data_IF_992073807183
#
_entry.id   IF_992073807183
#
_cell.length_a   1.000
_cell.length_b   1.000
_cell.length_c   1.000
_cell.angle_alpha   90.00
_cell.angle_beta   90.00
_cell.angle_gamma   90.00
#
_symmetry.space_group_name_H-M   'P 1'
#
loop_
_entity.id
_entity.type
_entity.pdbx_description
1 polymer ?
#
# COMPACT_ATOMS: atom_id res chain seq x y z
N UNK A 1 14.45 -4.75 14.28
CA UNK A 1 12.49 -5.07 14.26
C UNK A 1 12.09 -4.22 12.67
N UNK A 2 11.48 -4.40 11.86
CA UNK A 2 10.83 -4.06 10.55
C UNK A 2 10.33 -2.72 11.46
N UNK A 3 10.40 -1.24 10.22
CA UNK A 3 9.82 -0.36 10.49
C UNK A 3 8.19 -0.53 10.30
N UNK A 4 7.58 -1.24 9.92
CA UNK A 4 6.53 -1.51 9.85
C UNK A 4 5.46 -1.76 11.23
N UNK A 5 6.67 -3.18 11.58
CA UNK A 5 6.02 -3.47 12.95
C UNK A 5 6.15 -1.76 14.05
N UNK A 6 7.09 -1.47 13.50
CA UNK A 6 7.30 -0.11 14.61
C UNK A 6 6.39 0.68 14.79
N UNK A 7 5.80 1.06 13.75
CA UNK A 7 5.11 1.80 12.95
C UNK A 7 3.62 1.43 13.88
N UNK A 8 2.97 -0.36 13.40
CA UNK A 8 1.83 -0.79 14.34
C UNK A 8 2.02 -0.61 15.32
N UNK A 9 3.21 -0.01 16.68
CA UNK A 9 3.18 -0.08 18.06
C UNK A 9 2.53 1.31 18.69
N UNK A 10 2.43 2.30 18.05
CA UNK A 10 2.19 3.85 17.77
C UNK A 10 0.75 3.85 18.18
N UNK A 11 0.20 4.73 19.57
CA UNK A 11 -1.01 4.89 20.06
C UNK A 11 -1.58 6.09 19.14
N UNK A 12 -2.25 5.65 17.93
CA UNK A 12 -2.44 6.69 16.74
C UNK A 12 -3.22 6.31 15.77
N UNK A 13 -3.87 6.47 14.90
CA UNK A 13 -4.46 6.59 13.99
C UNK A 13 -3.67 6.28 12.87
N UNK A 14 -2.64 5.53 12.13
CA UNK A 14 -1.64 5.63 10.79
C UNK A 14 -2.71 5.80 9.59
N UNK A 15 -2.05 7.08 8.77
CA UNK A 15 -2.23 7.29 7.83
C UNK A 15 -0.91 6.48 6.93
N UNK A 16 -1.37 5.51 5.62
CA UNK A 16 -0.13 5.30 4.58
C UNK A 16 -0.70 6.16 3.25
N UNK A 17 -0.10 6.24 2.50
CA UNK A 17 0.15 6.91 1.12
C UNK A 17 0.20 6.01 0.26
N UNK A 18 -0.84 5.70 -1.09
CA UNK A 18 -0.26 4.92 -2.02
C UNK A 18 -0.31 5.89 -3.63
N UNK A 19 0.71 6.12 -4.32
CA UNK A 19 1.02 6.14 -5.15
C UNK A 19 1.97 5.46 -6.63
N UNK A 20 1.71 6.06 -8.04
CA UNK A 20 2.23 5.03 -8.84
C UNK A 20 3.37 5.29 -8.98
N UNK A 21 4.95 4.79 -8.49
CA UNK A 21 6.44 5.27 -9.28
C UNK A 21 6.22 6.14 -10.82
N UNK A 22 7.12 6.75 -10.97
CA UNK A 22 6.96 7.39 -12.03
C UNK A 22 6.10 8.09 -12.36
N UNK A 23 4.95 8.40 -11.63
CA UNK A 23 4.17 9.21 -12.40
C UNK A 23 4.15 10.68 -10.88
N UNK A 24 3.60 11.78 -11.07
CA UNK A 24 3.15 12.12 -12.94
C UNK A 24 4.40 12.69 -13.60
N UNK A 25 5.60 12.71 -13.13
CA UNK A 25 6.72 12.29 -14.08
C UNK A 25 7.65 11.69 -13.91
N UNK A 26 8.64 11.03 -14.24
CA UNK A 26 9.43 10.00 -14.61
C UNK A 26 10.35 10.17 -13.02
N UNK A 27 11.05 11.34 -12.78
CA UNK A 27 11.49 11.35 -11.59
C UNK A 27 11.21 12.01 -10.26
N UNK A 28 9.60 11.80 -10.23
CA UNK A 28 8.82 12.75 -9.31
C UNK A 28 9.19 11.56 -7.96
N UNK A 29 9.38 10.28 -7.94
CA UNK A 29 9.15 9.30 -6.92
C UNK A 29 9.92 10.11 -5.43
N UNK A 30 11.16 10.38 -5.95
CA UNK A 30 11.90 10.29 -4.30
C UNK A 30 11.69 11.76 -3.93
N UNK A 31 10.92 12.99 -4.94
CA UNK A 31 10.45 14.53 -4.42
C UNK A 31 8.96 13.95 -3.67
N UNK A 32 8.09 13.20 -4.08
CA UNK A 32 6.91 12.98 -3.39
C UNK A 32 7.00 12.04 -2.12
N UNK A 33 8.07 10.62 -1.91
CA UNK A 33 8.40 10.55 -0.94
C UNK A 33 8.94 11.18 0.46
N UNK A 34 10.08 11.98 0.10
CA UNK A 34 10.28 13.14 0.60
C UNK A 34 9.15 14.38 1.04
N UNK A 35 7.95 14.33 0.39
CA UNK A 35 7.52 15.45 0.59
C UNK A 35 5.92 14.83 2.00
N UNK A 36 5.95 13.17 1.56
CA UNK A 36 5.07 12.59 2.19
C UNK A 36 5.49 12.78 3.80
N UNK A 37 6.96 12.37 4.32
CA UNK A 37 7.20 12.31 5.18
C UNK A 37 6.94 13.27 5.67
N UNK A 38 7.72 14.89 5.31
CA UNK A 38 7.98 15.64 5.84
C UNK A 38 6.63 16.60 5.85
N UNK A 39 5.32 15.36 5.27
CA UNK A 39 3.88 15.95 5.97
C UNK A 39 3.17 14.96 7.19
N UNK A 40 4.05 14.21 7.50
CA UNK A 40 3.54 13.55 8.58
C UNK A 40 2.77 12.08 7.82
N UNK A 41 2.72 11.71 6.99
CA UNK A 41 2.64 10.32 6.75
C UNK A 41 3.38 9.45 7.26
N UNK A 42 2.55 7.92 7.58
CA UNK A 42 3.11 6.67 8.79
C UNK A 42 3.74 6.21 8.06
N UNK A 43 3.75 5.26 6.89
CA UNK A 43 3.73 4.64 5.41
C UNK A 43 3.11 5.06 4.61
N UNK A 44 4.41 4.51 3.21
CA UNK A 44 4.06 4.85 1.69
C UNK A 44 4.10 3.50 0.98
N UNK A 45 3.12 3.68 0.03
CA UNK A 45 3.06 2.15 -0.32
C UNK A 45 3.33 2.88 -2.28
N UNK A 46 4.40 2.63 -2.75
CA UNK A 46 4.82 3.03 -3.60
C UNK A 46 4.73 1.83 -4.93
N UNK A 47 3.45 2.05 -5.95
CA UNK A 47 2.96 1.49 -6.90
C UNK A 47 4.17 1.26 -8.32
N UNK A 48 4.41 0.12 -8.23
CA UNK A 48 4.91 -0.46 -9.56
C UNK A 48 4.31 -0.27 -10.55
N UNK A 49 4.26 0.52 -11.55
CA UNK A 49 3.21 0.31 -13.13
C UNK A 49 3.64 -1.02 -13.54
N UNK A 50 2.47 -2.05 -13.94
CA UNK A 50 2.05 -2.66 -14.84
C UNK A 50 1.32 -2.80 -15.92
N UNK A 51 1.43 -3.40 -17.13
CA UNK A 51 0.46 -3.49 -18.42
C UNK A 51 -0.52 -4.11 -18.06
N UNK A 52 -0.66 -4.72 -17.33
CA UNK A 52 -2.44 -5.08 -17.19
C UNK A 52 -2.42 -5.61 -16.16
N UNK A 53 -3.20 -4.24 -14.96
CA UNK A 53 -3.79 -3.87 -13.78
C UNK A 53 -4.76 -4.59 -13.39
N UNK A 54 -4.93 -6.05 -13.43
CA UNK A 54 -6.41 -6.60 -13.31
C UNK A 54 -7.10 -6.40 -11.74
N UNK A 55 -6.41 -5.95 -10.99
CA UNK A 55 -6.91 -5.88 -9.68
C UNK A 55 -7.44 -4.00 -9.28
N UNK A 56 -6.40 -3.19 -10.25
CA UNK A 56 -6.39 -1.69 -10.02
C UNK A 56 -7.86 -1.32 -10.35
N UNK A 57 -8.23 -0.15 -9.73
CA UNK A 57 -9.18 0.97 -10.65
C UNK A 57 -8.70 1.79 -11.31
N UNK A 58 -9.62 2.41 -12.22
CA UNK A 58 -9.40 3.19 -13.02
C UNK A 58 -8.74 4.15 -13.28
N UNK A 59 -8.21 4.96 -11.98
CA UNK A 59 -7.61 5.72 -11.50
C UNK A 59 -5.79 5.45 -11.49
N UNK A 60 -6.04 4.43 -11.19
CA UNK A 60 -4.41 3.23 -10.71
C UNK A 60 -4.15 2.81 -12.12
N UNK A 61 -5.06 2.36 -12.96
CA UNK A 61 -4.72 2.20 -14.30
C UNK A 61 -4.22 3.32 -15.06
N UNK A 62 -5.16 4.01 -15.28
CA UNK A 62 -4.43 5.37 -15.90
C UNK A 62 -2.80 6.01 -15.46
N UNK A 63 -3.07 6.12 -14.08
CA UNK A 63 -1.38 6.64 -13.18
C UNK A 63 -0.36 5.38 -14.02
N UNK A 64 -0.74 4.17 -14.07
CA UNK A 64 0.17 3.43 -14.12
C UNK A 64 0.86 2.95 -16.11
N UNK A 65 -0.27 3.01 -16.41
CA UNK A 65 -0.20 3.75 -17.69
C UNK A 65 0.94 4.65 -18.35
N UNK A 66 0.22 5.81 -17.52
CA UNK A 66 1.17 7.14 -17.80
C UNK A 66 2.65 6.93 -17.26
N UNK A 67 2.33 5.96 -16.42
CA UNK A 67 4.29 5.86 -15.49
C UNK A 67 5.04 4.86 -16.36
N UNK A 68 4.19 4.05 -17.20
CA UNK A 68 4.68 3.10 -17.97
C UNK A 68 5.52 4.36 -19.28
N UNK A 69 4.68 4.90 -19.79
CA UNK A 69 4.62 6.04 -20.91
C UNK A 69 5.78 6.77 -20.58
N UNK A 70 6.24 7.17 -19.26
CA UNK A 70 7.61 8.00 -18.89
C UNK A 70 8.45 7.35 -18.64
N UNK A 71 8.43 6.40 -18.92
CA UNK A 71 9.78 5.15 -19.06
C UNK A 71 10.06 4.54 -18.00
N UNK A 72 8.75 4.50 -16.58
CA UNK A 72 9.43 3.94 -15.42
C UNK A 72 9.43 1.99 -15.90
N UNK A 73 10.63 1.78 -15.20
CA UNK A 73 10.85 0.13 -14.79
C UNK A 73 11.24 0.15 -13.46
N UNK A 74 11.31 -1.34 -12.95
CA UNK A 74 11.87 -1.94 -11.81
C UNK A 74 13.35 -1.37 -11.45
N UNK A 75 13.90 -1.82 -12.62
CA UNK A 75 15.51 -1.07 -12.21
C UNK A 75 15.30 0.72 -12.38
N UNK A 76 14.67 1.26 -13.04
CA UNK A 76 14.62 2.39 -12.72
C UNK A 76 14.21 3.01 -11.43
N UNK A 77 13.19 2.31 -10.90
CA UNK A 77 12.96 2.42 -9.44
C UNK A 77 14.11 2.45 -7.87
N UNK A 78 14.38 1.01 -8.81
CA UNK A 78 15.35 1.11 -7.79
C UNK A 78 16.80 1.80 -7.80
N UNK A 79 16.97 2.22 -8.65
CA UNK A 79 17.96 3.70 -8.68
C UNK A 79 17.72 4.82 -8.14
N UNK A 80 16.25 4.96 -8.41
CA UNK A 80 15.62 6.30 -7.88
C UNK A 80 15.40 6.56 -6.03
N UNK A 81 15.52 5.04 -5.65
CA UNK A 81 15.31 4.68 -4.30
C UNK A 81 17.12 4.36 -3.49
N UNK A 82 17.64 4.61 -4.60
CA UNK A 82 19.09 4.48 -4.35
C UNK A 82 19.28 5.35 -2.68
N UNK A 83 19.87 5.16 -1.93
CA UNK A 83 20.25 6.19 -0.94
C UNK A 83 19.00 7.15 -0.29
N UNK A 84 17.35 5.89 -0.81
CA UNK A 84 16.52 6.93 -0.36
C UNK A 84 16.22 7.17 1.40
N UNK A 85 17.05 5.80 2.20
CA UNK A 85 16.95 5.94 3.67
C UNK A 85 18.08 7.33 3.76
N UNK A 86 18.45 8.11 3.39
CA UNK A 86 19.61 9.44 3.58
C UNK A 86 18.71 10.28 4.01
N UNK A 87 16.99 10.24 3.50
CA UNK A 87 16.03 11.26 3.69
C UNK A 87 15.06 11.03 4.12
N UNK A 88 14.33 9.75 3.61
CA UNK A 88 13.42 8.86 4.01
C UNK A 88 13.51 7.77 5.07
N UNK A 89 12.71 8.08 6.48
CA UNK A 89 12.60 7.01 7.27
C UNK A 89 11.58 6.25 8.08
N UNK A 90 10.00 6.78 7.07
CA UNK A 90 9.05 6.33 7.67
C UNK A 90 9.27 4.83 6.47
N UNK A 91 8.26 3.67 7.02
CA UNK A 91 8.16 2.19 6.33
C UNK A 91 8.37 2.61 4.66
N UNK A 92 8.39 1.92 3.94
CA UNK A 92 8.60 2.19 2.49
C UNK A 92 7.68 0.75 2.20
N UNK A 93 6.61 0.39 1.48
CA UNK A 93 5.95 -0.57 1.04
C UNK A 93 6.45 -1.15 -0.45
N UNK A 94 6.95 -1.70 -1.51
CA UNK A 94 6.26 -2.02 -2.80
C UNK A 94 5.42 -2.56 -3.19
N UNK A 95 4.28 -2.01 -3.35
CA UNK A 95 2.92 -3.17 -4.23
C UNK A 95 3.51 -3.22 -5.55
N UNK A 96 3.05 -4.42 -6.38
CA UNK A 96 2.93 -4.48 -7.40
C UNK A 96 2.48 -5.99 -7.64
N UNK A 97 2.30 -6.43 -9.01
CA UNK A 97 1.82 -7.73 -10.16
C UNK A 97 3.63 -8.53 -9.69
N UNK A 98 2.63 -10.07 -9.36
CA UNK A 98 3.75 -10.93 -9.20
C UNK A 98 4.75 -11.10 -10.28
N UNK A 99 4.07 -11.38 -11.62
CA UNK A 99 4.69 -11.52 -13.18
C UNK A 99 6.15 -10.29 -12.92
N UNK A 100 5.86 -9.06 -13.10
CA UNK A 100 7.19 -8.89 -13.47
C UNK A 100 8.27 -8.79 -11.60
N UNK A 101 7.55 -9.64 -10.87
CA UNK A 101 8.63 -10.31 -9.98
C UNK A 101 9.33 -11.51 -10.05
N UNK A 102 8.67 -12.10 -10.82
CA UNK A 102 9.29 -13.17 -11.21
C UNK A 102 10.10 -13.14 -11.93
N UNK A 103 9.86 -12.52 -13.42
CA UNK A 103 10.69 -11.91 -14.54
C UNK A 103 12.15 -11.53 -13.54
N UNK A 104 12.00 -10.56 -12.53
CA UNK A 104 13.27 -9.99 -12.08
C UNK A 104 13.86 -11.12 -11.74
N UNK A 105 13.60 -12.29 -10.96
CA UNK A 105 13.95 -13.10 -9.77
C UNK A 105 13.61 -12.94 -8.95
N UNK A 106 12.73 -13.43 -7.81
CA UNK A 106 12.12 -13.12 -6.46
C UNK A 106 13.09 -12.93 -5.67
N UNK A 107 14.15 -13.80 -5.61
CA UNK A 107 15.37 -13.53 -4.81
C UNK A 107 16.37 -12.75 -5.01
N UNK A 108 16.81 -12.34 -6.24
CA UNK A 108 17.17 -11.05 -6.69
C UNK A 108 16.31 -9.71 -6.21
N UNK A 109 15.08 -9.22 -6.26
CA UNK A 109 14.36 -8.94 -6.30
C UNK A 109 14.08 -8.01 -4.66
N UNK A 110 13.78 -9.58 -3.78
CA UNK A 110 14.01 -9.26 -2.41
C UNK A 110 15.51 -8.86 -1.59
N UNK A 111 16.14 -9.18 -2.31
CA UNK A 111 17.38 -8.38 -1.70
C UNK A 111 17.96 -7.51 -2.47
N UNK A 112 17.44 -7.00 -3.41
CA UNK A 112 17.51 -5.49 -3.65
C UNK A 112 16.73 -4.38 -3.26
N UNK A 113 15.53 -5.16 -2.80
CA UNK A 113 14.57 -4.46 -1.70
C UNK A 113 15.19 -3.86 -0.18
N UNK A 114 15.82 -5.57 0.35
CA UNK A 114 16.71 -5.11 1.47
C UNK A 114 17.80 -4.10 1.07
N UNK A 115 18.36 -4.24 -0.19
CA UNK A 115 19.60 -3.08 0.38
C UNK A 115 19.07 -1.81 0.09
N UNK A 116 18.02 -1.27 -0.17
CA UNK A 116 17.78 0.01 -0.16
C UNK A 116 16.98 0.10 0.45
N UNK A 117 16.28 -0.55 1.51
CA UNK A 117 15.86 -0.52 2.31
C UNK A 117 14.37 -0.77 2.56
N UNK A 118 13.34 -1.22 1.74
CA UNK A 118 12.55 -1.36 1.67
C UNK A 118 12.16 -2.42 2.96
N UNK A 119 10.85 -2.00 3.15
CA UNK A 119 10.47 -3.12 4.71
C UNK A 119 9.12 -4.19 4.60
N UNK A 120 8.55 -3.62 3.51
CA UNK A 120 7.61 -5.17 2.67
C UNK A 120 7.54 -4.67 1.98
N UNK A 121 6.26 -5.70 1.37
CA UNK A 121 5.53 -6.07 -0.08
C UNK A 121 4.46 -6.37 0.15
N UNK A 122 3.45 -5.87 -1.06
CA UNK A 122 1.87 -6.32 -1.49
C UNK A 122 1.98 -6.33 -3.02
N UNK A 123 1.77 -7.71 -2.94
CA UNK A 123 1.74 -8.67 -3.97
C UNK A 123 0.12 -9.29 -4.59
N UNK A 124 -0.84 -8.27 -4.93
CA UNK A 124 -2.14 -8.75 -4.92
C UNK A 124 -2.50 -10.14 -5.35
N UNK A 125 -1.72 -10.81 -6.46
CA UNK A 125 -1.99 -11.53 -7.17
C UNK A 125 -1.23 -12.65 -6.60
N UNK A 126 -0.11 -12.67 -5.76
CA UNK A 126 0.45 -13.95 -5.21
C UNK A 126 -0.46 -14.82 -4.51
N UNK A 127 -0.81 -16.17 -4.29
CA UNK A 127 -1.72 -16.91 -3.84
C UNK A 127 -1.00 -16.93 -2.13
N UNK A 128 -1.71 -17.13 -1.50
CA UNK A 128 -0.99 -17.64 0.21
C UNK A 128 -0.33 -19.06 -0.03
N UNK A 129 -0.42 -20.21 -0.47
CA UNK A 129 -0.37 -20.77 -0.16
C UNK A 129 1.26 -20.87 -1.29
N UNK A 130 1.16 -20.33 -2.32
CA UNK A 130 2.69 -20.51 -3.10
C UNK A 130 3.35 -19.54 -2.24
N UNK A 131 3.26 -18.16 -1.36
CA UNK A 131 3.68 -17.96 -1.13
C UNK A 131 4.39 -18.17 0.21
N UNK A 132 3.50 -19.15 1.01
CA UNK A 132 4.17 -19.94 2.35
C UNK A 132 4.89 -20.83 2.13
N UNK A 133 4.40 -21.38 0.81
CA UNK A 133 5.42 -22.97 0.66
C UNK A 133 6.41 -22.96 -0.05
N UNK A 134 6.76 -21.55 -1.30
CA UNK A 134 8.26 -20.91 -1.73
C UNK A 134 8.56 -20.14 -1.87
N UNK A 135 8.22 -18.65 -1.04
CA UNK A 135 8.28 -17.94 -1.18
C UNK A 135 8.85 -17.04 0.50
N UNK A 136 7.95 -17.66 1.79
CA UNK A 136 8.28 -17.07 3.09
C UNK A 136 9.76 -17.18 3.20
N UNK A 137 10.10 -18.10 2.95
CA UNK A 137 11.72 -18.43 3.64
C UNK A 137 12.34 -17.61 3.04
N UNK A 138 12.59 -16.97 1.80
CA UNK A 138 12.90 -15.49 1.15
C UNK A 138 12.78 -14.30 1.69
N UNK A 139 11.36 -13.75 1.69
CA UNK A 139 11.07 -12.71 2.12
C UNK A 139 11.68 -12.91 3.49
N UNK A 140 11.30 -13.43 4.62
CA UNK A 140 12.16 -13.93 5.96
C UNK A 140 13.79 -13.63 5.69
N UNK A 141 14.42 -13.90 5.02
CA UNK A 141 15.66 -13.84 4.70
C UNK A 141 16.53 -12.79 4.61
N UNK A 142 15.37 -11.62 3.88
CA UNK A 142 16.03 -10.47 3.54
C UNK A 142 14.71 -9.06 4.39
N UNK A 143 13.80 -9.83 5.12
CA UNK A 143 13.77 -8.91 6.29
C UNK A 143 12.68 -8.36 5.53
N UNK A 144 11.96 -8.86 4.93
CA UNK A 144 10.81 -7.87 4.12
C UNK A 144 9.38 -9.14 4.40
N UNK A 145 8.64 -7.86 4.83
CA UNK A 145 7.09 -8.57 5.45
C UNK A 145 6.24 -8.59 4.17
N UNK A 146 5.56 -9.57 4.17
CA UNK A 146 4.01 -9.70 2.86
C UNK A 146 2.99 -9.65 3.36
N UNK A 147 2.68 -8.56 2.70
CA UNK A 147 0.94 -7.60 3.21
C UNK A 147 -0.19 -8.58 2.31
N UNK A 148 -0.98 -9.40 3.53
CA UNK A 148 -2.16 -9.90 2.39
C UNK A 148 -3.06 -9.11 2.34
N UNK A 149 -4.05 -9.17 1.73
CA UNK A 149 -5.20 -8.65 1.23
C UNK A 149 -6.35 -9.65 1.99
N UNK A 150 -7.35 -9.00 2.04
CA UNK A 150 -8.88 -9.58 2.64
C UNK A 150 -10.18 -8.73 1.52
N UNK A 151 -10.94 -8.88 1.45
CA UNK A 151 -12.19 -8.51 0.41
C UNK A 151 -13.07 -8.49 1.63
N UNK A 152 -14.80 -7.88 1.73
CA UNK A 152 -15.78 -9.24 2.22
C UNK A 152 -16.30 -10.25 1.60
N UNK A 153 -16.08 -10.40 1.06
CA UNK A 153 -16.24 -12.23 -0.11
C UNK A 153 -14.91 -13.13 1.04
N UNK A 154 -13.85 -12.74 1.33
CA UNK A 154 -13.00 -13.93 1.85
C UNK A 154 -13.62 -14.40 3.28
N UNK A 155 -13.95 -15.20 2.88
CA UNK A 155 -14.17 -16.28 4.38
C UNK A 155 -13.67 -15.92 5.44
N UNK A 156 -14.02 -16.43 6.47
CA UNK A 156 -13.59 -16.29 8.22
C UNK A 156 -12.04 -17.75 8.01
N UNK A 157 -12.62 -18.78 7.35
CA UNK A 157 -11.37 -19.90 7.41
C UNK A 157 -10.42 -18.62 7.04
N UNK A 158 -10.39 -18.54 5.52
CA UNK A 158 -9.27 -17.42 5.00
C UNK A 158 -8.32 -16.76 5.37
N UNK A 159 -9.51 -15.81 6.21
CA UNK A 159 -9.04 -14.88 7.22
C UNK A 159 -7.87 -15.25 8.18
N UNK A 160 -8.68 -16.05 8.83
CA UNK A 160 -7.67 -16.76 10.07
C UNK A 160 -6.34 -17.23 9.00
N UNK A 161 -6.25 -18.10 8.21
CA UNK A 161 -5.02 -18.29 7.84
C UNK A 161 -4.18 -17.55 6.97
N UNK A 162 -4.63 -16.31 6.93
CA UNK A 162 -4.01 -15.04 6.76
C UNK A 162 -3.64 -14.53 7.76
N UNK A 163 -4.37 -14.25 8.76
CA UNK A 163 -3.82 -13.90 9.90
C UNK A 163 -2.42 -14.69 10.87
N UNK A 164 -2.53 -15.67 10.32
CA UNK A 164 -1.62 -16.72 11.00
C UNK A 164 -0.15 -16.44 10.29
N UNK A 165 -0.17 -16.13 8.77
CA UNK A 165 0.60 -15.96 8.08
C UNK A 165 1.30 -14.68 8.11
N UNK A 166 0.97 -13.76 8.51
CA UNK A 166 0.95 -12.11 8.54
C UNK A 166 2.13 -12.43 9.33
N UNK A 167 2.95 -10.33 9.68
CA UNK A 167 4.08 -10.53 9.88
C UNK A 167 3.81 -8.86 10.45
N UNK A 168 3.09 -8.18 9.51
CA UNK A 168 2.92 -6.75 9.56
C UNK A 168 1.23 -6.46 9.72
N UNK A 169 0.74 -6.13 8.92
CA UNK A 169 -0.76 -5.82 9.43
C UNK A 169 -1.31 -6.50 7.96
N UNK A 170 -2.76 -6.71 7.97
CA UNK A 170 -4.06 -7.08 6.88
C UNK A 170 -4.44 -5.93 6.02
N UNK A 171 -4.49 -5.74 4.90
CA UNK A 171 -4.94 -5.21 4.04
C UNK A 171 -6.30 -4.83 3.65
N UNK A 172 -6.95 -4.47 4.73
CA UNK A 172 -8.55 -4.38 4.60
C UNK A 172 -9.36 -3.58 2.39
N UNK A 173 -9.60 -4.49 1.57
CA UNK A 173 -10.22 -4.05 0.49
C UNK A 173 -11.59 -4.07 0.85
N UNK A 174 -12.21 -2.73 0.75
CA UNK A 174 -13.91 -3.25 0.44
C UNK A 174 -14.29 -3.38 -0.82
N UNK A 175 -15.38 -4.04 -1.33
CA UNK A 175 -15.54 -5.24 -2.55
C UNK A 175 -15.55 -4.24 -3.85
N UNK A 176 -15.05 -4.83 -5.14
CA UNK A 176 -15.41 -4.13 -6.36
C UNK A 176 -16.83 -3.79 -6.82
N UNK A 177 -17.34 -2.48 -7.47
CA UNK A 177 -18.33 -2.48 -8.17
C UNK A 177 -19.06 -1.14 -7.66
N UNK A 178 -18.61 -0.20 -6.93
CA UNK A 178 -19.37 0.81 -6.29
C UNK A 178 -17.72 1.92 -6.30
N UNK A 179 -17.61 2.01 -7.26
CA UNK A 179 -16.84 3.18 -7.28
C UNK A 179 -17.87 4.32 -7.88
N UNK A 180 -18.74 4.43 -6.82
CA UNK A 180 -19.76 5.77 -6.67
C UNK A 180 -19.95 6.42 -5.92
N UNK A 181 -19.15 7.35 -6.29
CA UNK A 181 -18.73 9.13 -5.13
C UNK A 181 -20.04 9.01 -4.02
N UNK A 182 -19.97 8.43 -3.50
CA UNK A 182 -20.48 8.51 -1.83
C UNK A 182 -19.96 8.89 -0.91
N UNK A 183 -20.26 10.30 0.12
CA UNK A 183 -19.15 10.75 0.84
C UNK A 183 -19.74 9.62 1.74
N UNK A 184 -19.74 8.38 1.83
CA UNK A 184 -19.94 8.04 3.20
C UNK A 184 -19.90 6.20 2.88
N UNK A 185 -19.34 5.88 3.74
CA UNK A 185 -19.74 4.36 4.12
C UNK A 185 -21.26 3.95 3.82
N UNK A 186 -21.58 3.07 2.80
CA UNK A 186 -22.90 2.10 3.52
C UNK A 186 -22.89 0.94 4.24
N UNK A 187 -23.94 0.50 4.92
CA UNK A 187 -24.26 -0.47 5.45
C UNK A 187 -23.17 -1.81 5.74
N UNK A 188 -23.14 -1.96 4.43
CA UNK A 188 -22.25 -3.41 4.10
C UNK A 188 -21.19 -3.41 4.18
N UNK A 189 -20.41 -2.40 4.15
CA UNK A 189 -19.17 -1.83 4.48
C UNK A 189 -18.58 -1.85 5.94
N UNK A 190 -19.72 -0.89 6.63
CA UNK A 190 -19.44 -1.09 8.19
C UNK A 190 -20.02 -2.50 9.02
N UNK A 191 -20.91 -3.09 7.89
CA UNK A 191 -20.93 -4.56 8.70
C UNK A 191 -19.68 -5.67 8.47
N UNK A 192 -19.09 -4.91 7.41
CA UNK A 192 -18.08 -5.57 6.74
C UNK A 192 -15.98 -5.68 7.84
N UNK A 193 -16.47 -3.90 8.30
CA UNK A 193 -15.73 -3.79 9.22
C UNK A 193 -15.92 -4.63 10.87
N UNK A 194 -16.84 -4.50 10.61
CA UNK A 194 -17.66 -4.81 12.36
C UNK A 194 -17.04 -6.16 12.07
N UNK A 195 -17.49 -7.37 11.54
CA UNK A 195 -17.39 -8.66 11.34
C UNK A 195 -15.56 -9.04 11.46
N UNK A 196 -15.04 -8.39 10.85
CA UNK A 196 -13.71 -8.16 11.16
C UNK A 196 -12.96 -7.91 12.20
N UNK A 197 -13.69 -6.86 12.60
CA UNK A 197 -12.97 -6.36 13.81
C UNK A 197 -13.69 -7.42 15.28
N UNK A 198 -15.00 -7.98 15.37
CA UNK A 198 -15.00 -9.17 16.05
C UNK A 198 -14.52 -10.66 16.20
N UNK A 199 -13.71 -10.85 15.20
CA UNK A 199 -12.66 -11.91 14.95
C UNK A 199 -11.50 -11.85 15.74
N UNK A 200 -11.33 -10.44 16.27
CA UNK A 200 -10.07 -10.18 17.08
C UNK A 200 -8.56 -11.31 16.48
N UNK A 201 -8.56 -10.73 15.43
CA UNK A 201 -7.09 -11.59 14.40
C UNK A 201 -5.87 -10.58 15.37
N UNK A 202 -4.16 -11.16 15.27
CA UNK A 202 -3.67 -10.86 15.94
C UNK A 202 -3.02 -10.26 15.30
N UNK A 203 -2.86 -9.52 13.96
CA UNK A 203 -2.55 -8.70 13.12
C UNK A 203 -3.14 -7.94 13.03
N UNK A 204 -2.92 -6.32 13.53
CA UNK A 204 -3.91 -5.27 12.86
C UNK A 204 -4.15 -4.82 11.51
N UNK A 205 -5.54 -5.01 11.22
CA UNK A 205 -5.92 -4.13 10.16
C UNK A 205 -5.87 -2.86 9.63
N UNK A 206 -5.12 -2.69 8.30
CA UNK A 206 -5.47 -1.39 7.59
C UNK A 206 -6.66 -1.27 6.71
N UNK A 207 -7.40 -0.01 6.37
CA UNK A 207 -8.26 -0.12 5.35
C UNK A 207 -8.11 0.67 4.00
N UNK A 208 -8.03 0.47 3.21
CA UNK A 208 -7.05 1.18 1.61
C UNK A 208 -8.59 1.32 0.72
N UNK A 209 -9.73 1.79 0.95
CA UNK A 209 -10.95 1.57 -0.37
C UNK A 209 -11.48 2.69 -0.12
N UNK A 210 -11.86 3.61 -0.73
CA UNK A 210 -12.56 4.79 -0.64
C UNK A 210 -12.66 6.10 0.37
N UNK A 211 -11.22 6.19 0.49
CA UNK A 211 -10.75 7.53 1.77
C UNK A 211 -10.42 8.12 0.99
N UNK A 212 -10.72 9.69 1.01
CA UNK A 212 -10.37 10.58 0.14
C UNK A 212 -10.97 12.18 1.44
N UNK A 213 -10.89 11.89 2.27
CA UNK A 213 -10.91 12.95 3.09
C UNK A 213 -10.84 12.63 4.47
N UNK A 214 -10.76 13.87 5.85
CA UNK A 214 -10.50 13.09 6.58
C UNK A 214 -12.21 12.18 7.54
N UNK A 215 -13.07 13.14 7.04
CA UNK A 215 -14.26 12.32 7.91
C UNK A 215 -14.10 10.89 7.02
N UNK A 216 -14.22 10.44 6.05
CA UNK A 216 -14.12 9.17 5.44
C UNK A 216 -12.37 8.47 5.64
N UNK A 217 -11.53 9.40 6.68
CA UNK A 217 -10.46 8.48 7.55
C UNK A 217 -10.64 8.02 8.46
N UNK A 218 -11.56 8.81 9.30
CA UNK A 218 -11.78 8.71 10.18
C UNK A 218 -13.43 7.88 10.68
N UNK A 219 -13.67 7.82 10.03
CA UNK A 219 -15.20 6.53 9.58
C UNK A 219 -14.13 4.96 9.57
N UNK A 220 -13.02 5.13 8.69
CA UNK A 220 -12.71 4.22 8.28
C UNK A 220 -11.50 3.35 9.55
N UNK A 221 -11.07 4.21 10.35
CA UNK A 221 -10.33 4.34 11.57
C UNK A 221 -10.52 3.86 12.57
N UNK A 222 -12.18 4.14 12.78
CA UNK A 222 -12.77 3.00 13.82
C UNK A 222 -12.65 2.19 14.40
N UNK A 223 -12.90 1.63 13.63
CA UNK A 223 -12.66 -0.19 13.20
C UNK A 223 -10.77 -0.96 12.93
N UNK A 224 -10.12 0.46 12.52
CA UNK A 224 -8.71 -0.29 11.97
C UNK A 224 -7.78 0.48 13.01
N UNK A 225 -6.17 -0.26 12.15
CA UNK A 225 -5.64 0.50 12.82
C UNK A 225 -4.77 2.06 12.39
N UNK A 226 -5.62 1.59 11.00
CA UNK A 226 -5.31 3.13 10.48
C UNK A 226 -6.09 2.81 8.49
N UNK A 227 -5.93 3.92 8.41
CA UNK A 227 -6.13 4.10 6.76
C UNK A 227 -5.07 4.24 5.46
N UNK A 228 -5.64 3.71 3.86
CA UNK A 228 -4.48 3.78 3.00
C UNK A 228 -5.61 4.83 1.72
N UNK A 229 -4.68 5.53 1.58
CA UNK A 229 -5.38 6.33 0.11
C UNK A 229 -4.37 6.18 -0.93
N UNK A 230 -4.97 5.93 -1.79
CA UNK A 230 -4.43 5.69 -3.38
C UNK A 230 -5.19 6.67 -4.02
N UNK A 231 -5.93 6.77 -4.49
CA UNK A 231 -6.77 7.11 -5.67
C UNK A 231 -7.16 8.41 -5.49
N UNK A 232 -7.20 9.40 -4.36
CA UNK A 232 -7.05 10.29 -3.82
C UNK A 232 -6.35 11.52 -4.25
N UNK A 233 -5.29 10.23 -3.88
CA UNK A 233 -3.63 11.31 -3.79
C UNK A 233 -3.12 10.54 -5.40
N UNK A 234 -3.33 10.27 -6.32
CA UNK A 234 -2.89 10.04 -7.58
C UNK A 234 -3.94 11.47 -8.24
N UNK A 235 -5.11 11.51 -8.05
CA UNK A 235 -5.90 12.68 -8.64
C UNK A 235 -5.59 13.88 -8.17
N UNK A 236 -5.13 13.68 -6.72
CA UNK A 236 -4.44 15.44 -6.66
C UNK A 236 -2.90 15.43 -7.04
N UNK A 237 -2.14 14.39 -7.31
CA UNK A 237 -0.73 14.63 -7.89
C UNK A 237 -1.01 14.95 -9.45
N UNK A 238 -2.35 14.64 -10.10
CA UNK A 238 -2.87 15.06 -11.50
C UNK A 238 -2.94 16.25 -11.89
N UNK A 239 -3.68 17.36 -10.52
CA UNK A 239 -4.27 18.17 -11.00
C UNK A 239 -3.51 19.52 -10.35
N UNK A 240 -2.36 18.88 -9.18
CA UNK A 240 -1.86 19.93 -8.35
C UNK A 240 -0.26 19.61 -8.15
N UNK A 241 -0.03 18.52 -8.86
CA UNK A 241 1.47 18.25 -9.12
C UNK A 241 2.11 18.22 -7.66
N UNK A 242 3.62 18.07 -7.75
CA UNK A 242 4.77 17.40 -6.29
C UNK A 242 4.08 18.51 -5.37
N UNK A 243 4.21 19.52 -5.62
CA UNK A 243 4.16 20.82 -5.09
C UNK A 243 3.22 21.21 -4.00
N UNK A 244 2.04 20.64 -3.72
CA UNK A 244 0.94 20.48 -2.84
C UNK A 244 1.07 19.28 -2.50
N UNK A 245 1.79 18.55 -1.90
CA UNK A 245 1.64 17.11 -0.73
C UNK A 245 0.87 17.60 0.66
N UNK A 246 2.06 18.55 0.71
CA UNK A 246 1.32 19.05 2.23
C UNK A 246 0.05 19.42 2.71
N UNK A 247 -0.33 20.17 1.50
CA UNK A 247 -2.09 20.56 1.94
C UNK A 247 -2.82 19.54 1.74
N UNK A 248 -2.53 18.18 1.15
CA UNK A 248 -3.53 17.36 0.38
C UNK A 248 -3.30 16.33 2.15
N UNK A 249 -2.05 16.10 2.88
CA UNK A 249 -1.96 15.53 3.77
C UNK A 249 -2.46 16.02 5.17
N UNK A 250 -2.62 17.24 5.55
CA UNK A 250 -2.97 18.23 6.26
C UNK A 250 -4.77 18.35 6.04
N UNK A 251 -5.38 18.07 5.23
CA UNK A 251 -6.68 18.36 4.72
C UNK A 251 -7.15 16.91 5.34
N UNK A 252 -6.27 15.59 5.05
CA UNK A 252 -7.05 14.53 5.97
C UNK A 252 -6.57 14.24 7.52
N UNK A 253 -5.89 14.79 7.77
CA UNK A 253 -5.35 15.33 9.66
C UNK A 253 -6.09 16.26 10.14
N UNK A 254 -7.03 16.94 9.66
CA UNK A 254 -7.69 17.64 10.29
C UNK A 254 -8.78 17.40 11.32
#
# INVERSE_FOLDING_TARGET
>A
MNRISHKLQEDKKLLSIYFTAGYPQLNDTKTILENLEKSGVDMVEIGLPFSDPLADGPTIQASSTQALNNGMTTEKLFEQLKDIRKTVTIPLIIMGYFNPILQYGIENFCKKCAEIGIDGLIIPDLPLEVYTEEYQAIFQQYGLQNIFLITPQTSEKRIQQIDEASEGFIYMVSSASITGAKNSFGDAQQAYFERIDQMKLQHPQIVGFGISNAETFDKATQFAKGAIIGSAFIKHLTENGTLQIESFIKQIRM
#
